data_IF_185672452780
#
_entry.id   IF_185672452780
#
_cell.length_a   1.000
_cell.length_b   1.000
_cell.length_c   1.000
_cell.angle_alpha   90.00
_cell.angle_beta   90.00
_cell.angle_gamma   90.00
#
_symmetry.space_group_name_H-M   'P 1'
#
loop_
_entity.id
_entity.type
_entity.pdbx_description
1 polymer ?
#
# COMPACT_ATOMS: atom_id res chain seq x y z
N UNK A 1 -6.62 9.90 -27.91
CA UNK A 1 -6.97 8.84 -27.67
C UNK A 1 -7.93 7.75 -28.37
N UNK A 2 -8.05 7.01 -28.96
CA UNK A 2 -9.15 5.67 -29.53
C UNK A 2 -9.34 4.77 -28.83
N UNK A 3 -10.48 5.37 -28.13
CA UNK A 3 -11.41 4.20 -27.26
C UNK A 3 -11.52 2.91 -27.88
N UNK A 4 -11.77 2.88 -29.29
CA UNK A 4 -12.75 1.47 -29.91
C UNK A 4 -11.72 0.86 -29.55
N UNK A 5 -9.66 0.78 -29.60
CA UNK A 5 -8.90 -0.08 -30.00
C UNK A 5 -8.89 -0.65 -28.30
N UNK A 6 -9.35 -0.32 -26.87
CA UNK A 6 -9.43 -0.69 -25.65
C UNK A 6 -10.23 -1.64 -25.96
N UNK A 7 -11.95 -1.11 -25.97
CA UNK A 7 -12.85 -1.74 -26.02
C UNK A 7 -12.99 -3.19 -27.18
N UNK A 8 -12.17 -3.03 -28.73
CA UNK A 8 -11.82 -4.14 -28.97
C UNK A 8 -10.38 -5.34 -27.90
N UNK A 9 -9.56 -4.66 -27.63
CA UNK A 9 -8.78 -5.26 -26.51
C UNK A 9 -9.91 -6.19 -25.81
N UNK A 10 -10.66 -5.56 -24.89
CA UNK A 10 -11.61 -6.07 -23.48
C UNK A 10 -11.95 -7.19 -24.09
N UNK A 11 -13.01 -7.11 -25.67
CA UNK A 11 -13.46 -7.91 -26.18
C UNK A 11 -12.75 -9.14 -26.95
N UNK A 12 -11.64 -8.92 -27.50
CA UNK A 12 -10.34 -10.09 -27.93
C UNK A 12 -10.41 -10.63 -26.61
N UNK A 13 -9.16 -10.56 -25.38
CA UNK A 13 -9.03 -11.04 -24.30
C UNK A 13 -10.52 -11.63 -23.74
N UNK A 14 -11.75 -11.41 -23.53
CA UNK A 14 -12.66 -12.31 -22.96
C UNK A 14 -12.91 -13.29 -23.84
N UNK A 15 -13.02 -13.34 -25.08
CA UNK A 15 -12.83 -14.26 -26.25
C UNK A 15 -11.69 -15.04 -26.31
N UNK A 16 -10.55 -15.13 -25.85
CA UNK A 16 -9.62 -15.86 -25.74
C UNK A 16 -8.40 -15.55 -27.15
N UNK A 17 -8.60 -14.67 -27.55
CA UNK A 17 -7.81 -13.92 -29.00
C UNK A 17 -6.45 -13.47 -28.52
N UNK A 18 -5.93 -14.08 -27.57
CA UNK A 18 -4.46 -13.35 -27.35
C UNK A 18 -3.88 -12.17 -28.00
N UNK A 19 -3.48 -12.67 -29.85
CA UNK A 19 -2.49 -12.42 -30.39
C UNK A 19 -3.28 -10.87 -30.36
N UNK A 20 -4.60 -10.50 -30.99
CA UNK A 20 -5.67 -9.79 -31.12
C UNK A 20 -5.67 -8.34 -30.19
N UNK A 21 -5.74 -8.88 -29.05
CA UNK A 21 -6.01 -8.65 -27.81
C UNK A 21 -4.87 -7.68 -27.28
N UNK A 22 -3.23 -8.70 -27.64
CA UNK A 22 -2.05 -7.77 -27.66
C UNK A 22 -1.93 -6.74 -28.56
N UNK A 23 -2.09 -6.56 -29.64
CA UNK A 23 -2.31 -5.85 -31.10
C UNK A 23 -3.04 -4.45 -30.23
N UNK A 24 -4.35 -4.89 -30.42
CA UNK A 24 -5.33 -4.12 -29.91
C UNK A 24 -5.09 -2.92 -28.88
N UNK A 25 -4.18 -3.65 -27.97
CA UNK A 25 -3.54 -2.71 -26.53
C UNK A 25 -2.28 -1.76 -26.79
N UNK A 26 -1.48 -2.66 -27.33
CA UNK A 26 -0.76 -1.62 -28.19
C UNK A 26 -1.12 -0.88 -29.04
N UNK A 27 -1.97 -0.68 -29.98
CA UNK A 27 -2.59 0.31 -30.84
C UNK A 27 -3.61 1.38 -29.80
N UNK A 28 -3.98 0.84 -28.69
CA UNK A 28 -4.07 1.50 -27.69
C UNK A 28 -3.47 2.87 -27.19
N UNK A 29 -2.41 1.98 -26.63
CA UNK A 29 -1.43 3.22 -25.90
C UNK A 29 -0.98 3.83 -26.85
N UNK A 30 -0.80 3.65 -28.44
CA UNK A 30 0.00 4.34 -29.31
C UNK A 30 -0.95 5.55 -29.55
N UNK A 31 -2.53 5.18 -29.39
CA UNK A 31 -3.38 6.36 -29.51
C UNK A 31 -3.79 7.73 -29.21
N UNK A 32 -2.47 7.63 -27.58
CA UNK A 32 -2.24 8.55 -26.56
C UNK A 32 -1.36 9.67 -27.40
N UNK A 33 -1.61 10.83 -27.58
CA UNK A 33 -1.32 12.33 -27.79
C UNK A 33 -0.68 12.84 -26.97
N UNK A 34 -1.02 12.76 -25.68
CA UNK A 34 -0.51 13.68 -24.63
C UNK A 34 -0.28 12.67 -23.16
N UNK A 35 0.61 13.21 -22.13
CA UNK A 35 0.27 13.26 -20.84
C UNK A 35 -1.25 13.64 -20.37
N UNK A 36 -1.91 14.21 -20.94
CA UNK A 36 -2.96 15.49 -20.04
C UNK A 36 -4.63 13.88 -20.75
N UNK A 37 -4.09 13.74 -22.00
CA UNK A 37 -5.14 12.51 -22.31
C UNK A 37 -5.03 11.27 -21.36
N UNK A 38 -3.93 10.75 -20.76
CA UNK A 38 -3.69 9.23 -20.05
C UNK A 38 -3.98 9.79 -18.91
N UNK A 39 -3.77 10.79 -18.22
CA UNK A 39 -4.59 11.43 -17.04
C UNK A 39 -5.90 11.36 -17.05
N UNK A 40 -6.63 11.74 -18.26
CA UNK A 40 -8.18 11.84 -18.28
C UNK A 40 -8.47 10.18 -18.14
N UNK A 41 -8.19 9.38 -19.18
CA UNK A 41 -8.61 8.44 -19.01
C UNK A 41 -7.97 7.68 -17.96
N UNK A 42 -7.16 7.41 -17.17
CA UNK A 42 -6.59 6.98 -16.14
C UNK A 42 -7.47 7.10 -15.24
N UNK A 43 -8.01 8.40 -14.78
CA UNK A 43 -8.92 8.69 -14.25
C UNK A 43 -10.39 8.12 -14.20
N UNK A 44 -10.57 7.75 -15.62
CA UNK A 44 -11.96 7.68 -16.09
C UNK A 44 -12.06 5.51 -15.45
N UNK A 45 -10.59 4.98 -15.94
CA UNK A 45 -10.44 3.45 -15.96
C UNK A 45 -10.46 3.50 -14.53
N UNK A 46 -10.04 4.51 -13.44
CA UNK A 46 -9.56 4.11 -12.11
C UNK A 46 -10.86 4.43 -11.46
N UNK A 47 -12.05 5.11 -11.56
CA UNK A 47 -13.07 5.89 -10.91
C UNK A 47 -14.61 4.83 -11.63
N UNK A 48 -14.22 3.86 -12.37
CA UNK A 48 -15.88 3.24 -12.77
C UNK A 48 -15.27 1.75 -12.30
N UNK A 49 -14.70 1.81 -12.10
CA UNK A 49 -13.68 -0.29 -11.72
C UNK A 49 -14.00 -1.17 -12.51
N UNK A 50 -14.06 -0.63 -13.81
CA UNK A 50 -13.90 -1.77 -14.84
C UNK A 50 -12.45 -2.35 -15.07
N UNK A 51 -11.67 -2.12 -13.91
CA UNK A 51 -10.45 -3.00 -13.39
C UNK A 51 -10.69 -4.25 -12.93
N UNK A 52 -11.18 -5.36 -13.90
CA UNK A 52 -11.21 -6.87 -13.00
C UNK A 52 -11.68 -7.24 -11.57
N UNK A 53 -12.84 -8.12 -11.59
CA UNK A 53 -13.10 -8.46 -10.76
C UNK A 53 -11.51 -9.65 -10.23
N UNK A 54 -11.15 -8.96 -9.84
CA UNK A 54 -9.84 -10.04 -9.32
C UNK A 54 -8.79 -9.63 -9.35
N UNK A 55 -8.72 -7.97 -9.86
CA UNK A 55 -7.53 -7.35 -9.61
C UNK A 55 -5.53 -7.81 -10.84
N UNK A 56 -5.93 -7.59 -11.61
CA UNK A 56 -4.65 -6.56 -12.38
C UNK A 56 -4.75 -5.49 -13.32
N UNK A 57 -4.26 -4.45 -13.85
CA UNK A 57 -3.82 -3.46 -14.53
C UNK A 57 -3.12 -3.94 -15.55
N UNK A 58 -3.33 -4.35 -16.99
CA UNK A 58 -1.89 -5.03 -17.89
C UNK A 58 -0.88 -4.82 -17.38
N UNK A 59 0.32 -5.07 -17.57
CA UNK A 59 1.44 -4.50 -17.21
C UNK A 59 1.91 -3.36 -18.55
N UNK A 60 1.58 -3.50 -19.82
CA UNK A 60 2.18 -2.38 -20.57
C UNK A 60 1.47 -1.80 -20.23
N UNK A 61 -0.37 -1.48 -20.20
CA UNK A 61 -1.15 -0.10 -20.11
C UNK A 61 -0.88 0.36 -18.60
N UNK A 62 -0.25 -0.01 -17.51
CA UNK A 62 0.02 0.26 -16.02
C UNK A 62 1.24 1.40 -16.31
N UNK A 63 2.49 0.51 -17.11
CA UNK A 63 3.73 0.84 -17.29
C UNK A 63 3.69 2.24 -18.65
N UNK A 64 2.82 2.40 -19.30
CA UNK A 64 2.98 3.22 -20.28
C UNK A 64 1.72 4.16 -20.28
N UNK A 65 0.83 3.94 -19.63
CA UNK A 65 -0.41 4.91 -19.54
C UNK A 65 -0.65 5.59 -17.93
N UNK A 66 -1.05 4.43 -17.27
CA UNK A 66 -1.46 4.34 -15.85
C UNK A 66 -0.54 5.29 -14.77
N UNK A 67 0.50 4.48 -14.62
CA UNK A 67 1.83 5.30 -14.23
C UNK A 67 2.10 6.17 -14.06
N UNK A 68 2.54 6.89 -15.57
CA UNK A 68 2.99 8.29 -16.17
C UNK A 68 1.73 9.28 -15.68
N UNK A 69 0.89 8.76 -15.96
CA UNK A 69 -0.71 10.08 -15.33
C UNK A 69 -0.37 10.13 -13.83
N UNK A 70 -0.26 8.73 -12.92
CA UNK A 70 0.02 8.72 -11.22
C UNK A 70 0.95 10.10 -11.05
N UNK A 71 2.12 9.65 -11.83
CA UNK A 71 3.20 9.77 -11.14
C UNK A 71 3.42 11.70 -11.99
N UNK A 72 2.88 11.84 -12.29
CA UNK A 72 2.96 13.03 -12.56
C UNK A 72 2.18 13.90 -11.54
N UNK A 73 1.02 13.10 -11.00
CA UNK A 73 -0.32 13.60 -9.80
C UNK A 73 0.98 13.51 -8.77
N UNK A 74 1.66 12.56 -8.60
CA UNK A 74 2.21 12.05 -7.03
C UNK A 74 3.30 13.15 -6.87
N UNK A 75 4.15 13.59 -7.97
CA UNK A 75 5.39 14.52 -8.24
C UNK A 75 4.72 16.14 -7.47
N UNK A 76 3.18 16.17 -8.03
CA UNK A 76 2.22 17.59 -8.03
C UNK A 76 2.02 17.28 -6.50
N UNK A 77 2.20 16.59 -5.97
CA UNK A 77 1.40 16.55 -4.36
C UNK A 77 -0.15 16.09 -4.40
N UNK A 78 -0.26 16.21 -5.78
CA UNK A 78 -1.66 15.53 -5.58
C UNK A 78 -2.54 13.98 -4.85
N UNK A 79 -3.11 14.49 -3.90
CA UNK A 79 -3.98 13.32 -2.95
C UNK A 79 -4.56 11.91 -3.61
N UNK A 80 -5.04 12.37 -5.10
CA UNK A 80 -5.78 11.33 -5.44
C UNK A 80 -4.85 10.24 -6.11
N UNK A 81 -3.64 10.94 -7.06
CA UNK A 81 -2.88 10.00 -7.55
C UNK A 81 -1.68 9.10 -6.47
N UNK A 82 -2.00 9.77 -5.34
CA UNK A 82 -0.97 8.96 -4.10
C UNK A 82 -2.07 7.85 -3.69
N UNK A 83 -3.23 8.08 -3.23
CA UNK A 83 -4.00 6.88 -3.37
C UNK A 83 -3.88 5.99 -4.16
N UNK A 84 -4.09 6.41 -5.34
CA UNK A 84 -3.91 4.99 -7.08
C UNK A 84 -3.27 4.93 -6.98
N UNK A 85 -1.74 5.26 -6.76
CA UNK A 85 -0.81 4.16 -6.45
C UNK A 85 -0.49 3.24 -5.38
N UNK A 86 -0.85 3.80 -4.19
CA UNK A 86 -1.42 2.99 -2.95
C UNK A 86 -1.92 1.73 -3.53
N UNK A 87 -3.13 2.09 -3.89
CA UNK A 87 -4.61 0.93 -4.30
C UNK A 87 -4.07 -0.03 -5.85
N UNK A 88 -2.73 0.64 -6.78
CA UNK A 88 -1.85 -0.44 -7.14
C UNK A 88 -1.21 -0.65 -6.96
N UNK A 89 -0.30 -0.56 -5.93
CA UNK A 89 0.69 -1.24 -5.78
C UNK A 89 1.04 -2.36 -5.93
N UNK A 90 0.46 -3.73 -6.15
CA UNK A 90 0.60 -4.63 -6.44
C UNK A 90 1.44 -4.77 -8.03
N UNK A 91 0.82 -3.91 -9.06
CA UNK A 91 1.43 -3.25 -10.71
C UNK A 91 2.74 -2.92 -10.19
N UNK A 92 2.99 -2.04 -9.31
CA UNK A 92 4.43 -1.42 -8.63
C UNK A 92 5.46 -2.51 -8.32
N UNK A 93 4.93 -3.49 -7.43
CA UNK A 93 5.71 -5.01 -6.93
C UNK A 93 6.50 -5.34 -8.04
N UNK A 94 5.67 -5.46 -9.05
CA UNK A 94 6.07 -6.37 -10.34
C UNK A 94 7.04 -5.19 -11.11
N UNK A 95 6.75 -4.23 -11.56
CA UNK A 95 7.70 -3.08 -12.03
C UNK A 95 8.78 -2.71 -11.14
N UNK A 96 10.03 -3.33 -10.64
CA UNK A 96 10.89 -2.47 -9.99
C UNK A 96 11.78 -1.32 -10.59
N UNK A 97 11.37 -0.53 -11.67
CA UNK A 97 11.89 0.22 -12.27
C UNK A 97 10.95 1.34 -12.13
N UNK A 98 9.44 0.84 -12.24
CA UNK A 98 8.31 2.05 -11.54
C UNK A 98 8.49 2.33 -10.36
N UNK A 99 8.52 0.97 -9.77
CA UNK A 99 8.51 1.04 -8.02
C UNK A 99 9.78 2.39 -7.36
N UNK A 100 11.07 2.11 -8.17
CA UNK A 100 12.07 2.96 -7.92
C UNK A 100 11.78 4.28 -7.94
N UNK A 101 10.81 5.22 -8.88
CA UNK A 101 10.58 6.34 -9.36
C UNK A 101 9.67 7.15 -7.99
N UNK A 102 9.08 6.10 -7.08
CA UNK A 102 8.78 6.77 -5.92
C UNK A 102 9.13 6.14 -4.98
N UNK A 103 10.65 6.03 -4.92
CA UNK A 103 11.26 5.53 -3.81
C UNK A 103 11.53 4.14 -3.09
N UNK A 104 10.80 3.26 -3.79
CA UNK A 104 10.44 2.01 -3.19
C UNK A 104 8.96 2.45 -1.97
N UNK A 105 8.31 3.36 -2.12
CA UNK A 105 7.40 3.30 -1.03
C UNK A 105 6.41 2.41 -1.44
N UNK A 106 6.38 1.66 -0.04
CA UNK A 106 5.41 0.41 0.92
C UNK A 106 3.48 1.10 0.49
N UNK A 107 2.70 0.33 0.05
CA UNK A 107 1.34 0.44 -0.02
C UNK A 107 1.04 1.10 1.54
N UNK A 108 1.25 1.13 2.61
CA UNK A 108 1.25 1.57 3.76
C UNK A 108 2.02 3.06 3.83
N UNK A 109 3.05 3.58 3.39
CA UNK A 109 3.84 4.58 3.03
C UNK A 109 2.88 5.39 2.34
N UNK A 110 2.26 4.85 1.03
CA UNK A 110 1.93 5.35 0.28
C UNK A 110 0.08 6.11 0.70
N UNK A 111 -0.64 5.42 1.98
CA UNK A 111 -1.38 5.79 2.66
C UNK A 111 -1.41 6.80 3.42
N UNK A 112 -0.52 7.11 4.00
CA UNK A 112 0.18 7.60 5.03
C UNK A 112 0.34 8.95 4.24
N UNK A 113 0.98 8.93 3.24
CA UNK A 113 1.24 9.98 2.75
C UNK A 113 0.07 10.80 2.03
N UNK A 114 -1.32 9.62 1.66
CA UNK A 114 -1.97 10.54 1.10
C UNK A 114 -2.84 11.13 2.37
N UNK A 115 -2.98 10.62 3.21
CA UNK A 115 -4.08 11.19 4.26
C UNK A 115 -2.80 12.25 5.04
N UNK A 116 -1.52 12.35 5.21
CA UNK A 116 -0.86 13.96 5.38
C UNK A 116 -1.40 14.68 4.23
N UNK A 117 -1.77 14.45 3.10
CA UNK A 117 -1.95 15.38 2.09
C UNK A 117 -3.54 16.19 2.00
N UNK A 118 -4.59 14.79 2.18
CA UNK A 118 -5.60 15.22 2.59
C UNK A 118 -6.45 14.27 4.15
N UNK A 119 -5.78 14.81 5.22
CA UNK A 119 -6.97 14.26 6.26
C UNK A 119 -8.17 13.99 6.73
N UNK A 120 -9.17 14.57 5.38
CA UNK A 120 -10.78 14.52 5.55
C UNK A 120 -11.11 13.68 4.56
N UNK A 121 -10.48 13.01 4.00
CA UNK A 121 -10.30 12.16 2.94
C UNK A 121 -11.07 10.51 4.01
N UNK A 122 -12.30 10.16 4.42
CA UNK A 122 -12.76 8.93 4.93
C UNK A 122 -12.67 7.47 4.55
N UNK A 123 -12.69 7.52 3.04
CA UNK A 123 -11.44 6.43 2.84
C UNK A 123 -10.52 5.61 3.09
N UNK A 124 -9.90 6.71 3.08
CA UNK A 124 -7.86 6.59 3.21
C UNK A 124 -7.82 6.60 4.40
N UNK A 125 -8.46 7.14 5.85
CA UNK A 125 -8.81 7.07 7.32
C UNK A 125 -9.05 5.50 7.36
N UNK A 126 -10.37 4.64 6.68
CA UNK A 126 -10.25 3.54 6.97
C UNK A 126 -9.68 2.64 6.28
N UNK A 127 -9.05 2.87 5.33
CA UNK A 127 -8.20 2.29 4.93
C UNK A 127 -7.06 2.10 5.58
N UNK A 128 -6.18 2.63 5.89
CA UNK A 128 -5.29 3.19 6.65
C UNK A 128 -5.09 2.34 7.98
N UNK A 129 -6.36 2.62 8.98
CA UNK A 129 -6.96 1.76 9.90
C UNK A 129 -7.20 0.59 10.25
N UNK A 130 -7.69 0.17 8.87
CA UNK A 130 -7.37 -1.52 8.50
C UNK A 130 -6.34 -1.91 8.29
N UNK A 131 -5.38 -1.40 7.57
CA UNK A 131 -3.79 -1.74 7.31
C UNK A 131 -3.25 -1.73 8.72
N UNK A 132 -3.44 -0.97 9.62
CA UNK A 132 -2.53 -0.69 10.72
C UNK A 132 -3.34 -1.76 11.90
N UNK A 133 -4.32 -1.91 11.79
CA UNK A 133 -5.03 -3.00 12.97
C UNK A 133 -4.42 -4.58 12.46
N UNK A 134 -4.74 -4.60 10.73
CA UNK A 134 -4.11 -5.70 10.62
C UNK A 134 -2.23 -5.93 10.34
N UNK A 135 -1.59 -5.16 10.61
CA UNK A 135 -0.45 -5.43 11.25
C UNK A 135 -0.19 -5.20 12.84
N UNK A 136 -0.80 -5.06 13.43
CA UNK A 136 -0.81 -4.76 15.33
C UNK A 136 -1.15 -6.68 14.89
N UNK A 137 -2.39 -7.36 14.98
CA UNK A 137 -2.65 -8.36 14.81
C UNK A 137 -1.63 -9.22 14.26
N UNK A 138 -1.15 -9.16 13.23
CA UNK A 138 0.33 -9.55 12.92
C UNK A 138 1.29 -9.60 14.15
N UNK A 139 1.65 -8.78 14.62
CA UNK A 139 2.85 -8.26 15.50
C UNK A 139 2.68 -9.27 16.70
N UNK A 140 1.51 -8.68 17.43
CA UNK A 140 0.91 -9.94 18.26
C UNK A 140 0.48 -11.22 17.89
N UNK A 141 0.65 -12.07 17.02
CA UNK A 141 -0.02 -13.46 16.30
C UNK A 141 0.86 -14.20 17.49
N UNK A 142 2.10 -14.53 17.95
CA UNK A 142 2.96 -15.21 18.12
C UNK A 142 2.62 -15.09 19.87
N UNK A 143 2.55 -13.75 20.41
CA UNK A 143 2.38 -13.82 21.75
C UNK A 143 1.85 -15.01 22.81
N UNK A 144 2.53 -15.47 24.00
CA UNK A 144 3.55 -14.50 24.50
C UNK A 144 4.69 -15.19 24.22
N UNK A 145 4.89 -15.88 22.93
CA UNK A 145 6.43 -16.51 22.31
C UNK A 145 7.41 -15.23 22.09
N UNK A 146 6.63 -14.61 21.54
CA UNK A 146 7.52 -12.83 20.95
C UNK A 146 6.19 -11.67 20.45
N UNK A 147 6.77 -11.11 20.03
CA UNK A 147 6.05 -10.02 19.16
C UNK A 147 6.55 -9.88 17.79
N UNK A 148 6.24 -10.29 17.05
CA UNK A 148 6.88 -10.05 15.64
C UNK A 148 6.64 -8.59 15.20
N UNK A 149 7.96 -8.26 14.66
CA UNK A 149 8.07 -7.23 13.62
C UNK A 149 9.34 -7.65 12.28
N UNK A 150 8.24 -7.36 11.09
CA UNK A 150 9.07 -8.18 9.38
C UNK A 150 8.80 -9.86 10.01
N UNK A 151 10.02 -10.66 9.59
CA UNK A 151 10.12 -12.10 9.63
C UNK A 151 10.96 -12.15 11.21
N UNK A 152 10.89 -11.46 11.91
CA UNK A 152 11.95 -11.79 13.49
C UNK A 152 10.93 -10.96 14.71
N UNK A 153 11.43 -11.83 15.95
CA UNK A 153 11.24 -11.05 16.95
C UNK A 153 11.15 -9.76 16.73
N UNK A 154 10.20 -8.72 17.42
CA UNK A 154 10.95 -7.36 17.48
C UNK A 154 11.73 -6.94 18.59
N UNK A 155 13.00 -6.15 18.07
CA UNK A 155 13.79 -5.39 19.20
C UNK A 155 12.73 -4.38 20.16
N UNK A 156 14.20 -4.01 21.04
CA UNK A 156 13.83 -2.96 22.38
C UNK A 156 13.33 -1.37 21.34
N UNK A 157 14.21 -0.84 20.02
CA UNK A 157 13.84 -0.05 18.95
C UNK A 157 12.22 -0.49 18.59
N UNK A 158 12.28 -1.74 17.84
CA UNK A 158 11.02 -2.13 17.12
C UNK A 158 9.62 -2.03 17.98
N UNK A 159 9.80 -2.43 19.29
CA UNK A 159 8.82 -2.22 20.59
C UNK A 159 8.46 -0.66 20.83
N UNK A 160 9.43 0.33 20.50
CA UNK A 160 8.72 1.61 20.95
C UNK A 160 8.53 2.02 19.41
N UNK A 161 8.71 1.67 18.09
CA UNK A 161 8.16 1.87 16.94
C UNK A 161 6.90 1.50 17.00
N UNK A 162 6.23 0.01 17.37
CA UNK A 162 5.15 -0.20 17.83
C UNK A 162 4.12 0.42 18.66
N UNK A 163 4.64 0.79 19.70
CA UNK A 163 3.74 1.98 20.86
C UNK A 163 3.54 2.79 20.20
N UNK A 164 4.52 3.48 19.06
CA UNK A 164 4.38 4.58 18.79
C UNK A 164 3.17 4.44 17.55
N UNK A 165 3.45 3.25 16.99
CA UNK A 165 1.68 3.53 15.91
C UNK A 165 0.87 3.12 16.64
N UNK A 166 0.96 2.48 17.71
CA UNK A 166 -0.66 2.55 17.85
C UNK A 166 -1.16 3.78 18.76
N UNK A 167 -0.27 4.49 19.64
CA UNK A 167 -0.70 5.92 19.84
C UNK A 167 -1.25 7.16 17.93
N UNK A 168 -1.03 6.48 16.92
CA UNK A 168 -0.99 6.99 15.46
C UNK A 168 -2.60 6.50 15.01
N UNK A 169 -2.85 5.14 15.52
CA UNK A 169 -4.26 4.47 14.95
C UNK A 169 -5.07 5.06 16.64
N UNK A 170 -4.67 5.67 17.25
CA UNK A 170 -5.76 5.88 18.61
C UNK A 170 -6.38 6.99 17.99
N UNK A 171 -5.40 8.19 17.01
CA UNK A 171 -6.04 9.58 16.32
C UNK A 171 -6.67 8.62 15.80
N UNK A 172 -6.86 7.74 14.66
CA UNK A 172 -7.43 7.65 13.38
C UNK A 172 -8.85 6.82 13.85
N UNK A 173 -8.75 6.19 15.13
CA UNK A 173 -9.96 5.58 15.80
C UNK A 173 -10.82 6.02 16.53
N UNK A 174 -11.07 7.41 16.14
CA UNK A 174 -12.31 8.53 16.10
C UNK A 174 -13.29 7.96 16.97
N UNK A 175 -13.50 7.06 16.77
CA UNK A 175 -15.10 6.69 17.12
C UNK A 175 -14.65 5.09 18.35
N UNK A 176 -13.59 4.89 18.92
CA UNK A 176 -12.78 4.18 19.54
C UNK A 176 -13.47 2.75 19.70
N UNK A 177 -13.59 2.39 18.52
CA UNK A 177 -13.96 1.13 18.24
C UNK A 177 -13.34 0.17 18.32
N UNK A 178 -11.61 0.21 18.05
CA UNK A 178 -10.34 -0.39 18.55
C UNK A 178 -9.88 -0.47 19.60
N UNK A 179 -9.72 0.95 20.54
CA UNK A 179 -9.74 0.83 21.98
C UNK A 179 -9.33 0.09 22.59
N UNK A 180 -10.04 -1.10 23.14
CA UNK A 180 -9.54 -1.90 23.47
C UNK A 180 -8.92 -3.14 23.30
N UNK A 181 -9.05 -3.50 21.63
CA UNK A 181 -7.56 -4.12 21.52
C UNK A 181 -6.34 -3.17 21.37
N UNK A 182 -6.71 -2.06 20.76
CA UNK A 182 -4.83 -1.17 21.09
C UNK A 182 -4.51 -1.29 22.69
N UNK A 183 -5.08 -0.88 23.38
CA UNK A 183 -4.98 -1.46 24.83
C UNK A 183 -4.49 -2.56 25.45
N UNK A 184 -4.85 -3.84 24.60
CA UNK A 184 -4.16 -5.20 24.93
C UNK A 184 -3.06 -5.33 24.30
N UNK A 185 -2.71 -4.74 22.86
CA UNK A 185 -1.79 -5.13 22.27
C UNK A 185 -0.65 -4.15 22.83
N UNK A 186 -0.90 -2.68 23.29
CA UNK A 186 -0.09 -2.38 24.36
C UNK A 186 0.66 -2.84 25.20
N UNK A 187 -0.02 -3.46 25.63
CA UNK A 187 0.18 -4.11 27.11
C UNK A 187 1.38 -5.20 27.15
N UNK A 188 0.84 -6.21 26.08
CA UNK A 188 1.57 -7.36 25.46
C UNK A 188 2.93 -6.57 24.88
N UNK A 189 2.75 -6.00 24.16
CA UNK A 189 4.16 -5.19 23.63
C UNK A 189 5.58 -4.85 24.80
N UNK A 190 4.63 -3.80 25.82
CA UNK A 190 5.14 -3.46 26.70
C UNK A 190 5.84 -4.91 27.72
N UNK A 191 4.84 -5.49 28.04
CA UNK A 191 5.26 -6.63 28.55
C UNK A 191 6.19 -7.33 27.75
N UNK A 192 6.76 -7.57 27.01
CA UNK A 192 7.61 -8.11 25.79
C UNK A 192 9.18 -7.48 25.80
N UNK A 193 8.72 -6.00 26.05
CA UNK A 193 9.94 -5.41 26.09
C UNK A 193 10.69 -5.07 27.73
N UNK A 194 9.80 -5.20 28.40
CA UNK A 194 10.62 -5.72 29.90
C UNK A 194 11.26 -6.70 30.21
N UNK A 195 10.68 -8.01 29.28
CA UNK A 195 11.24 -9.26 28.75
C UNK A 195 12.99 -9.12 28.37
N UNK A 196 12.82 -9.02 27.41
CA UNK A 196 13.71 -8.08 26.10
C UNK A 196 15.25 -7.67 27.07
N UNK A 197 14.60 -6.67 27.65
CA UNK A 197 15.64 -5.81 29.07
C UNK A 197 15.63 -6.47 30.11
N UNK A 198 15.37 -7.58 30.25
CA UNK A 198 15.98 -7.79 31.52
C UNK A 198 17.11 -9.12 31.21
N UNK A 199 16.21 -9.44 29.59
CA UNK A 199 17.22 -10.73 28.61
C UNK A 199 18.99 -10.27 28.89
N UNK A 200 18.64 -9.35 27.95
CA UNK A 200 20.23 -8.60 28.04
C UNK A 200 21.04 -7.82 29.11
N UNK A 201 20.32 -7.20 29.92
CA UNK A 201 21.24 -7.22 31.78
C UNK A 201 21.86 -8.47 31.98
N UNK A 202 20.60 -9.54 32.14
CA UNK A 202 21.48 -10.85 32.71
C UNK A 202 22.78 -11.05 31.79
N UNK A 203 22.63 -10.84 30.13
CA UNK A 203 23.47 -11.73 29.65
C UNK A 203 24.68 -10.67 29.66
N UNK A 204 24.82 -9.34 29.66
CA UNK A 204 25.77 -8.34 29.95
C UNK A 204 26.58 -8.94 31.36
N UNK A 205 26.40 -9.50 32.59
CA UNK A 205 26.86 -9.91 33.29
C UNK A 205 27.76 -11.30 33.22
N UNK A 206 27.36 -12.01 32.13
CA UNK A 206 27.95 -13.08 32.27
C UNK A 206 29.35 -13.42 31.26
N UNK A 207 29.43 -12.66 30.18
CA UNK A 207 29.92 -11.76 29.08
C UNK A 207 31.51 -11.52 29.65
N UNK A 208 31.20 -10.76 31.29
CA UNK A 208 32.54 -10.01 32.35
C UNK A 208 33.27 -10.99 33.12
N UNK A 209 32.95 -12.54 33.21
CA UNK A 209 33.67 -13.70 33.99
C UNK A 209 34.42 -14.30 33.10
#
# INVERSE_FOLDING_TARGET
MEIEYYKQYLHCKTVGLRSQAKQNLENFIASFASIAEKEQWTCQLLETQEYEYGNRISYELYEEVVFPALLRGYQNRDSWSVLWLARTAQNLYKAKHLHEQINFKTYYELLKECYLLDPSNAEVHKDLLSVQIRWLQYCIHEYPTGILYGVNGATIDECHEIVSEIEFIRELDVEKIQEKFLNEVQSKVLEYLIRLKKYQTSKNLYEHE
#
